data_IF_019158523673
#
_entry.id   IF_019158523673
#
_cell.length_a   1.000
_cell.length_b   1.000
_cell.length_c   1.000
_cell.angle_alpha   90.00
_cell.angle_beta   90.00
_cell.angle_gamma   90.00
#
_symmetry.space_group_name_H-M   'P 1'
#
loop_
_entity.id
_entity.type
_entity.pdbx_description
1 polymer ?
#
# COMPACT_ATOMS: atom_id res chain seq x y z
N UNK A 1 17.25 -12.82 -5.82
CA UNK A 1 15.96 -13.45 -5.13
C UNK A 1 15.40 -12.49 -4.00
N UNK A 2 15.50 -11.86 -2.38
CA UNK A 2 14.67 -11.38 -1.84
C UNK A 2 14.08 -10.00 -2.30
N UNK A 3 14.64 -9.31 -3.24
CA UNK A 3 14.36 -8.25 -3.86
C UNK A 3 13.59 -8.29 -5.07
N UNK A 4 13.57 -9.71 -5.57
CA UNK A 4 12.62 -9.90 -6.44
C UNK A 4 11.29 -9.88 -5.76
N UNK A 5 11.11 -11.28 -4.35
CA UNK A 5 9.78 -10.96 -3.69
C UNK A 5 9.12 -9.82 -3.43
N UNK A 6 10.12 -8.81 -3.01
CA UNK A 6 9.43 -7.53 -2.62
C UNK A 6 8.91 -6.46 -3.87
N UNK A 7 9.66 -6.61 -4.81
CA UNK A 7 8.99 -6.79 -6.29
C UNK A 7 7.34 -6.76 -6.27
N UNK A 8 7.14 -8.06 -6.09
CA UNK A 8 5.90 -9.06 -6.48
C UNK A 8 5.28 -8.64 -5.44
N UNK A 9 5.85 -8.62 -4.27
CA UNK A 9 5.03 -7.81 -2.81
C UNK A 9 4.29 -6.38 -3.43
N UNK A 10 5.25 -5.64 -3.77
CA UNK A 10 4.64 -4.05 -4.58
C UNK A 10 3.97 -4.33 -5.91
N UNK A 11 4.18 -5.07 -6.66
CA UNK A 11 2.72 -4.96 -7.82
C UNK A 11 1.92 -5.54 -7.41
N UNK A 12 1.14 -7.03 -6.26
CA UNK A 12 0.40 -6.93 -5.69
C UNK A 12 -0.56 -6.28 -4.83
N UNK A 13 0.49 -5.42 -3.78
CA UNK A 13 -0.78 -4.26 -3.38
C UNK A 13 -1.12 -3.12 -4.15
N UNK A 14 -0.26 -3.08 -5.21
CA UNK A 14 -0.48 -2.35 -6.83
C UNK A 14 -1.91 -2.61 -7.27
N UNK A 15 -1.86 -3.67 -7.38
CA UNK A 15 -3.04 -4.78 -7.82
C UNK A 15 -4.46 -4.40 -6.71
N UNK A 16 -3.72 -4.64 -5.58
CA UNK A 16 -5.12 -4.52 -4.52
C UNK A 16 -5.59 -3.31 -4.45
N UNK A 17 -4.96 -2.06 -4.71
CA UNK A 17 -4.89 -1.04 -4.60
C UNK A 17 -5.85 -0.53 -5.73
N UNK A 18 -5.74 -0.87 -7.00
CA UNK A 18 -6.31 -0.54 -8.17
C UNK A 18 -7.73 -1.04 -8.00
N UNK A 19 -7.76 -2.82 -7.60
CA UNK A 19 -9.07 -3.22 -7.05
C UNK A 19 -9.94 -2.30 -6.16
N UNK A 20 -9.34 -1.46 -5.21
CA UNK A 20 -10.21 -0.49 -3.83
C UNK A 20 -10.91 0.47 -4.89
N UNK A 21 -9.78 0.56 -5.65
CA UNK A 21 -9.87 2.42 -6.09
C UNK A 21 -11.15 2.06 -7.12
N UNK A 22 -11.57 1.25 -7.57
CA UNK A 22 -12.72 0.52 -8.87
C UNK A 22 -13.41 0.02 -7.98
N UNK A 23 -13.58 -0.16 -6.60
CA UNK A 23 -14.71 -0.67 -5.79
C UNK A 23 -15.53 0.73 -5.57
N UNK A 24 -14.33 1.48 -4.48
CA UNK A 24 -15.11 2.65 -4.66
C UNK A 24 -15.75 3.53 -5.82
N UNK A 25 -15.47 3.73 -6.70
CA UNK A 25 -15.60 4.30 -7.83
C UNK A 25 -17.44 3.92 -8.90
N UNK A 26 -17.71 2.39 -7.84
CA UNK A 26 -18.76 2.53 -8.78
C UNK A 26 -20.51 3.17 -8.02
N UNK A 27 -20.99 3.57 -9.41
CA UNK A 27 -22.40 4.42 -9.26
C UNK A 27 -23.12 3.74 -7.23
N UNK A 28 -23.05 2.48 -6.96
CA UNK A 28 -23.59 1.87 -6.12
C UNK A 28 -22.73 2.00 -4.36
N UNK A 29 -21.63 2.51 -4.67
CA UNK A 29 -20.50 2.73 -3.70
C UNK A 29 -19.99 4.49 -3.65
N UNK A 30 -20.27 4.72 -4.64
CA UNK A 30 -19.49 6.25 -4.99
C UNK A 30 -19.13 6.92 -3.93
N UNK A 31 -17.76 6.84 -3.06
CA UNK A 31 -16.87 7.73 -2.21
C UNK A 31 -15.80 8.19 -3.64
N UNK A 32 -15.74 9.41 -4.11
CA UNK A 32 -14.71 9.61 -5.04
C UNK A 32 -13.26 9.89 -4.40
N UNK A 33 -13.74 10.27 -3.50
CA UNK A 33 -12.30 10.65 -2.88
C UNK A 33 -11.36 9.67 -1.87
N UNK A 34 -12.43 8.66 -1.50
CA UNK A 34 -11.63 7.04 -0.99
C UNK A 34 -11.32 6.17 -2.48
N UNK A 35 -12.03 6.32 -3.66
CA UNK A 35 -11.15 6.16 -4.62
C UNK A 35 -10.06 6.79 -5.53
N UNK A 36 -10.09 7.74 -5.03
CA UNK A 36 -8.63 8.94 -5.28
C UNK A 36 -7.59 8.33 -4.59
N UNK A 37 -7.69 8.20 -3.44
CA UNK A 37 -6.70 7.57 -2.17
C UNK A 37 -6.10 6.35 -2.92
N UNK A 38 -6.96 5.59 -2.97
CA UNK A 38 -6.23 4.33 -3.55
C UNK A 38 -5.81 4.47 -4.73
N UNK A 39 -6.50 5.26 -5.62
CA UNK A 39 -5.88 5.59 -7.35
C UNK A 39 -4.45 6.11 -7.04
N UNK A 40 -4.02 6.76 -6.41
CA UNK A 40 -2.53 7.56 -5.66
C UNK A 40 -2.00 6.23 -5.43
N UNK A 41 -2.66 5.80 -4.66
CA UNK A 41 -1.57 4.15 -3.42
C UNK A 41 -1.47 3.11 -4.61
N UNK A 42 -2.19 3.19 -5.61
CA UNK A 42 -1.95 1.92 -6.55
C UNK A 42 -0.58 2.43 -7.64
N UNK A 43 -0.89 3.66 -8.06
CA UNK A 43 0.32 4.56 -8.67
C UNK A 43 1.76 4.52 -7.81
N UNK A 44 1.60 4.76 -6.78
CA UNK A 44 2.51 5.09 -6.04
C UNK A 44 3.59 3.11 -5.63
N UNK A 45 2.80 2.03 -5.49
CA UNK A 45 3.20 0.98 -5.11
C UNK A 45 3.61 0.62 -6.61
N UNK A 46 3.04 0.97 -7.93
CA UNK A 46 3.85 0.48 -8.73
C UNK A 46 5.10 1.45 -9.17
N UNK A 47 5.20 2.77 -8.80
CA UNK A 47 6.62 3.07 -8.28
C UNK A 47 7.38 2.54 -7.71
N UNK A 48 7.33 2.12 -6.82
CA UNK A 48 8.08 1.31 -5.47
C UNK A 48 8.30 0.09 -6.40
N UNK A 49 7.81 -0.73 -7.26
CA UNK A 49 8.03 -1.78 -7.32
C UNK A 49 9.28 -1.45 -8.93
N UNK A 50 8.34 -0.58 -9.67
CA UNK A 50 9.71 0.00 -10.96
C UNK A 50 11.28 0.01 -10.24
N UNK A 51 11.26 1.50 -9.10
CA UNK A 51 12.00 1.76 -8.19
C UNK A 51 13.16 0.78 -8.07
N UNK A 52 12.57 -0.55 -7.02
CA UNK A 52 13.50 -1.69 -6.74
C UNK A 52 14.10 -2.45 -7.90
N UNK A 53 13.32 -2.27 -9.32
CA UNK A 53 13.60 -3.23 -10.03
C UNK A 53 15.10 -1.96 -10.84
N UNK A 54 14.86 -1.00 -11.32
CA UNK A 54 15.97 -0.30 -11.37
C UNK A 54 17.14 -0.58 -10.38
N UNK A 55 17.19 -0.08 -8.90
CA UNK A 55 18.33 -0.77 -7.97
C UNK A 55 18.98 -1.98 -8.90
N UNK A 56 17.68 -2.94 -8.99
CA UNK A 56 18.22 -4.44 -8.96
C UNK A 56 19.37 -4.45 -10.65
N UNK A 57 18.51 -3.82 -11.73
CA UNK A 57 19.57 -3.40 -13.01
C UNK A 57 20.37 -2.91 -12.80
N UNK A 58 20.51 -1.32 -11.75
CA UNK A 58 22.22 -1.13 -11.85
C UNK A 58 22.58 -1.62 -10.64
N UNK A 59 22.58 -2.50 -9.97
CA UNK A 59 23.67 -3.68 -9.31
C UNK A 59 24.09 -4.81 -10.31
N UNK A 60 23.54 -4.86 -11.18
CA UNK A 60 23.73 -6.03 -12.03
C UNK A 60 22.61 -7.69 -11.55
N UNK A 61 21.82 -7.65 -11.00
CA UNK A 61 20.94 -8.38 -10.97
C UNK A 61 20.23 -8.90 -11.56
N UNK A 62 19.23 -9.87 -11.34
CA UNK A 62 18.33 -10.49 -12.71
C UNK A 62 17.30 -10.22 -12.10
N UNK A 63 16.44 -9.47 -13.00
CA UNK A 63 14.71 -9.39 -12.73
C UNK A 63 14.25 -11.34 -12.92
N UNK A 64 13.32 -11.26 -12.08
CA UNK A 64 12.52 -12.78 -12.33
C UNK A 64 11.53 -12.73 -11.52
N UNK A 65 10.06 -12.39 -12.98
CA UNK A 65 8.68 -11.75 -12.57
C UNK A 65 8.09 -13.03 -12.23
N UNK A 66 7.21 -13.02 -11.13
CA UNK A 66 6.30 -14.06 -10.95
C UNK A 66 4.88 -13.88 -11.00
N UNK A 67 3.95 -14.48 -10.92
CA UNK A 67 2.25 -14.21 -11.14
C UNK A 67 2.29 -13.28 -9.83
N UNK A 68 1.59 -12.16 -10.24
CA UNK A 68 0.85 -11.20 -9.48
C UNK A 68 -0.79 -11.69 -9.47
N UNK A 69 -0.86 -12.07 -7.89
CA UNK A 69 -2.07 -13.41 -7.72
C UNK A 69 -3.55 -11.81 -7.38
N UNK A 70 -4.09 -12.84 -8.15
CA UNK A 70 -5.36 -11.57 -7.72
C UNK A 70 -6.01 -11.04 -6.84
N UNK A 71 -6.35 -9.73 -6.37
CA UNK A 71 -6.76 -9.96 -4.70
C UNK A 71 -8.09 -10.84 -4.41
N UNK A 72 -7.82 -10.68 -3.39
CA UNK A 72 -8.43 -12.31 -2.25
C UNK A 72 -10.20 -12.00 -2.45
N UNK A 73 -10.84 -10.91 -2.41
CA UNK A 73 -11.84 -10.07 -2.92
C UNK A 73 -12.08 -9.27 -4.06
N UNK A 74 -13.34 -9.32 -3.99
CA UNK A 74 -14.23 -8.25 -5.58
C UNK A 74 -14.60 -6.84 -4.90
N UNK A 75 -15.36 -7.24 -3.67
CA UNK A 75 -16.06 -6.26 -2.61
C UNK A 75 -15.81 -6.01 -1.45
N UNK A 76 -14.89 -4.37 -0.93
CA UNK A 76 -14.17 -3.97 -0.29
C UNK A 76 -15.45 -3.46 0.86
N UNK A 77 -16.45 -3.56 0.98
CA UNK A 77 -17.33 -3.00 2.27
C UNK A 77 -17.31 -1.39 2.50
N UNK A 78 -16.99 -0.82 3.58
CA UNK A 78 -17.13 0.22 3.45
C UNK A 78 -15.71 0.82 3.71
N UNK A 79 -16.09 2.34 4.35
CA UNK A 79 -14.95 2.81 4.16
C UNK A 79 -14.07 2.97 5.61
N UNK A 80 -14.40 2.36 6.40
CA UNK A 80 -13.49 1.99 7.94
C UNK A 80 -12.63 0.29 7.55
N UNK A 81 -13.93 -0.61 6.60
CA UNK A 81 -13.02 -1.93 6.44
C UNK A 81 -12.12 -1.45 5.32
N UNK A 82 -12.08 -1.10 4.46
CA UNK A 82 -11.18 -1.02 3.36
C UNK A 82 -9.91 -0.20 3.77
N UNK A 83 -9.84 0.94 5.16
CA UNK A 83 -8.91 1.43 5.40
C UNK A 83 -8.10 0.54 6.28
N UNK A 84 -8.77 0.08 6.94
CA UNK A 84 -8.05 -1.27 7.88
C UNK A 84 -7.51 -2.30 6.96
N UNK A 85 -7.80 -2.47 6.11
CA UNK A 85 -7.31 -3.58 5.11
C UNK A 85 -5.78 -3.47 4.22
N UNK A 86 -6.41 -1.81 3.64
CA UNK A 86 -5.36 -1.21 3.33
C UNK A 86 -4.16 -1.18 4.40
N UNK A 87 -4.12 -0.84 5.67
CA UNK A 87 -3.33 -0.72 7.09
C UNK A 87 -2.80 -1.61 7.44
N UNK A 88 -3.68 -2.73 7.14
CA UNK A 88 -2.36 -4.24 7.26
C UNK A 88 -2.45 -4.88 6.22
N UNK A 89 -2.09 -4.63 4.97
CA UNK A 89 -1.33 -4.31 3.98
C UNK A 89 -0.14 -4.28 3.49
N UNK A 90 0.12 -2.69 4.25
CA UNK A 90 1.11 -1.88 4.59
C UNK A 90 1.91 -2.17 5.62
N UNK A 91 1.53 -2.78 6.57
CA UNK A 91 2.44 -3.19 7.45
C UNK A 91 3.14 -4.90 7.22
N UNK A 92 2.09 -5.29 6.15
CA UNK A 92 2.69 -6.50 5.17
C UNK A 92 4.12 -6.17 4.59
N UNK A 93 3.83 -5.02 3.62
CA UNK A 93 4.69 -4.30 2.89
C UNK A 93 6.07 -4.20 3.97
N UNK A 94 5.72 -3.23 4.67
CA UNK A 94 6.67 -2.80 5.82
C UNK A 94 7.70 -3.91 6.36
N UNK A 95 6.83 -5.19 6.97
CA UNK A 95 7.84 -6.18 7.30
C UNK A 95 8.57 -6.89 6.50
N UNK A 96 8.19 -6.73 4.78
CA UNK A 96 8.78 -7.83 4.28
C UNK A 96 10.31 -6.37 3.30
N UNK A 97 10.04 -5.13 3.52
CA UNK A 97 11.24 -4.54 3.46
C UNK A 97 12.36 -4.24 5.12
N UNK A 98 11.46 -4.68 6.31
CA UNK A 98 12.68 -4.55 7.17
C UNK A 98 13.66 -6.26 7.12
N UNK A 99 12.58 -6.84 6.81
CA UNK A 99 13.27 -8.73 6.53
C UNK A 99 13.80 -8.54 5.30
N UNK A 100 14.46 -7.35 4.16
CA UNK A 100 14.95 -6.94 3.20
C UNK A 100 16.31 -6.38 3.93
N UNK A 101 16.01 -5.24 4.81
CA UNK A 101 16.64 -4.83 5.24
C UNK A 101 18.16 -5.76 6.28
N UNK A 102 17.35 -6.14 7.22
CA UNK A 102 17.90 -6.77 8.08
C UNK A 102 18.82 -8.03 7.31
N UNK A 103 18.43 -8.99 6.59
CA UNK A 103 19.28 -9.48 5.44
C UNK A 103 20.33 -8.60 4.77
N UNK A 104 20.08 -6.96 4.13
CA UNK A 104 21.63 -6.58 3.50
C UNK A 104 22.16 -6.33 4.99
N UNK A 105 21.85 -5.98 5.54
CA UNK A 105 22.96 -5.36 6.73
C UNK A 105 23.50 -6.78 7.24
N UNK A 106 23.03 -8.30 7.25
CA UNK A 106 23.74 -9.38 7.86
C UNK A 106 24.84 -10.00 6.53
N UNK A 107 24.32 -9.39 4.98
CA UNK A 107 25.30 -9.50 3.99
C UNK A 107 26.21 -8.38 4.22
N UNK A 108 25.90 -7.43 4.90
CA UNK A 108 27.13 -6.10 4.96
C UNK A 108 27.07 -4.96 3.67
N UNK A 109 25.95 -5.06 3.04
CA UNK A 109 25.43 -4.37 2.37
C UNK A 109 24.85 -2.52 2.46
N UNK A 110 26.14 -2.07 2.84
CA UNK A 110 25.27 -0.50 3.35
C UNK A 110 24.55 -0.03 2.16
N UNK A 111 24.88 -0.08 1.09
CA UNK A 111 24.01 0.83 -0.22
C UNK A 111 22.49 0.15 -0.13
N UNK A 112 22.41 -1.08 0.14
CA UNK A 112 21.04 -1.80 -0.24
C UNK A 112 20.77 -0.84 0.98
N UNK A 113 20.95 -1.22 2.50
CA UNK A 113 20.50 -0.29 3.84
C UNK A 113 19.97 1.02 4.11
N UNK A 114 20.84 1.86 3.07
CA UNK A 114 20.89 3.29 3.23
C UNK A 114 19.68 3.37 1.55
N UNK A 115 19.60 2.73 0.44
CA UNK A 115 18.13 2.73 0.07
C UNK A 115 17.16 2.47 0.47
N UNK A 116 17.10 1.38 0.87
CA UNK A 116 15.54 1.23 1.89
C UNK A 116 15.49 2.30 2.52
N UNK A 117 16.16 2.80 3.20
CA UNK A 117 15.68 3.64 4.63
C UNK A 117 15.46 5.29 3.50
N UNK A 118 16.28 5.36 2.75
CA UNK A 118 15.65 6.85 1.85
C UNK A 118 14.55 6.98 1.28
N UNK A 119 14.10 5.64 0.36
CA UNK A 119 13.14 5.40 -0.31
C UNK A 119 11.72 4.79 0.33
N UNK A 120 12.04 3.82 1.28
CA UNK A 120 11.03 3.05 1.26
C UNK A 120 10.49 2.99 3.18
N UNK A 121 11.44 2.43 4.01
CA UNK A 121 11.52 2.77 5.50
C UNK A 121 10.34 3.93 6.02
N UNK A 122 11.03 4.99 5.54
CA UNK A 122 10.47 6.44 6.27
C UNK A 122 9.17 6.43 5.74
N UNK A 123 8.58 6.23 4.19
CA UNK A 123 7.64 6.33 3.67
C UNK A 123 6.54 5.67 4.61
N UNK A 124 6.74 4.43 4.46
CA UNK A 124 6.33 3.30 5.00
C UNK A 124 5.34 3.39 6.76
N UNK A 125 6.29 4.39 7.57
CA UNK A 125 6.36 4.77 8.65
C UNK A 125 4.80 5.82 8.65
N UNK A 126 4.94 7.20 7.44
CA UNK A 126 3.95 7.65 7.07
C UNK A 126 2.91 7.44 6.43
N UNK A 127 2.78 6.15 5.75
CA UNK A 127 1.36 5.80 5.71
C UNK A 127 0.68 4.87 6.33
N UNK A 128 1.18 4.16 7.30
CA UNK A 128 1.23 3.33 8.32
C UNK A 128 0.26 4.15 9.87
N UNK A 129 1.06 5.52 9.71
CA UNK A 129 0.46 6.53 10.50
C UNK A 129 -1.03 7.39 10.14
N UNK A 130 -0.79 7.35 8.84
CA UNK A 130 -1.95 8.24 7.89
C UNK A 130 -3.51 7.08 8.12
N UNK A 131 -3.19 6.13 7.59
CA UNK A 131 -4.02 4.91 7.52
C UNK A 131 -4.84 4.61 9.13
N UNK A 132 -3.98 4.52 10.20
CA UNK A 132 -4.13 4.27 11.55
C UNK A 132 -4.95 5.75 12.03
N UNK A 133 -4.74 6.59 11.69
CA UNK A 133 -5.26 8.05 11.63
C UNK A 133 -7.32 7.86 10.80
N UNK A 134 -6.79 7.58 9.85
CA UNK A 134 -8.19 7.33 9.40
C UNK A 134 -9.38 6.35 9.98
N UNK A 135 -8.58 5.31 10.06
CA UNK A 135 -9.25 4.12 10.53
C UNK A 135 -9.80 4.93 12.04
N UNK A 136 -9.09 5.42 12.69
CA UNK A 136 -9.86 6.19 14.16
C UNK A 136 -10.39 7.30 13.87
N UNK A 137 -10.46 8.41 13.18
CA UNK A 137 -11.80 9.00 12.47
C UNK A 137 -13.23 8.19 11.77
N UNK A 138 -13.06 7.15 10.98
CA UNK A 138 -14.25 6.31 10.57
C UNK A 138 -14.76 5.91 12.04
N UNK A 139 -14.23 5.32 12.93
CA UNK A 139 -14.66 5.15 14.10
C UNK A 139 -15.39 6.05 15.36
N UNK A 140 -14.88 7.01 14.82
CA UNK A 140 -15.31 8.46 15.92
C UNK A 140 -17.01 9.11 15.47
N UNK A 141 -16.88 8.39 13.58
CA UNK A 141 -17.94 8.60 12.71
C UNK A 141 -18.92 7.92 12.73
N UNK A 142 -18.78 6.83 13.29
CA UNK A 142 -19.79 5.68 13.70
C UNK A 142 -20.20 4.51 12.20
N UNK A 143 -18.64 4.31 11.49
CA UNK A 143 -18.60 3.49 10.54
C UNK A 143 -18.18 2.26 11.19
N UNK A 144 -19.18 0.96 10.95
CA UNK A 144 -19.97 1.42 9.44
C UNK A 144 -21.81 1.27 9.62
N UNK A 145 -22.23 1.85 10.97
CA UNK A 145 -23.76 2.01 11.52
C UNK A 145 -23.96 3.32 11.28
N UNK A 146 -22.99 4.23 10.79
CA UNK A 146 -23.29 5.85 10.06
C UNK A 146 -23.04 5.86 8.77
N UNK A 147 -23.95 5.98 8.17
CA UNK A 147 -23.92 6.61 6.22
C UNK A 147 -23.49 7.78 6.14
N UNK A 148 -23.84 8.87 6.99
CA UNK A 148 -23.36 9.90 6.88
C UNK A 148 -22.13 10.39 7.25
N UNK A 149 -21.36 9.57 8.46
CA UNK A 149 -20.08 9.29 8.91
C UNK A 149 -18.96 9.42 7.62
N UNK A 150 -19.44 7.70 6.90
CA UNK A 150 -18.74 7.40 5.81
C UNK A 150 -18.72 9.17 4.70
N UNK A 151 -19.94 9.46 4.43
CA UNK A 151 -19.80 10.50 3.29
C UNK A 151 -19.03 11.75 3.98
N UNK A 152 -19.71 11.88 5.12
CA UNK A 152 -18.32 13.07 5.80
C UNK A 152 -16.86 12.83 5.69
N UNK A 153 -16.40 11.95 6.47
CA UNK A 153 -14.90 11.05 5.94
C UNK A 153 -14.64 11.91 4.69
N UNK A 154 -15.51 10.93 3.47
CA UNK A 154 -15.18 11.15 1.93
C UNK A 154 -14.36 12.60 1.64
N UNK A 155 -15.87 13.35 1.96
CA UNK A 155 -15.71 14.69 1.78
C UNK A 155 -15.11 15.78 2.53
N UNK A 156 -14.20 15.68 3.80
CA UNK A 156 -13.70 16.64 4.79
C UNK A 156 -12.61 16.09 5.42
N UNK A 157 -11.90 14.32 4.82
CA UNK A 157 -10.74 14.20 5.44
C UNK A 157 -9.97 14.38 4.27
N UNK A 158 -8.12 14.40 4.74
CA UNK A 158 -7.45 14.93 3.93
C UNK A 158 -7.00 13.41 3.42
N UNK A 159 -7.85 12.89 2.14
CA UNK A 159 -7.36 12.20 1.42
C UNK A 159 -6.46 12.46 0.27
#
# INVERSE_FOLDING_TARGET
AAINRQINLELHASYIYLSMSSYFERDDVALAHVAEFFADGWREELRHAERLQELMATRGGRLTLQHIQKPGRDAWGNGLEVMERALELQKTINQGLLDLYNLASAKQDPHLCIFLKTHFLNQQVHIIKELGDFVTNLQRLGVPGSGQGQYLFDRLSPL
#
